data_IF_684810308454
#
_entry.id   IF_684810308454
#
_cell.length_a   1.000
_cell.length_b   1.000
_cell.length_c   1.000
_cell.angle_alpha   90.00
_cell.angle_beta   90.00
_cell.angle_gamma   90.00
#
_symmetry.space_group_name_H-M   'P 1'
#
loop_
_entity.id
_entity.type
_entity.pdbx_description
1 polymer ?
#
# COMPACT_ATOMS: atom_id res chain seq x y z
N UNK A 1 -11.66 12.39 35.36
CA UNK A 1 -11.07 11.57 36.32
C UNK A 1 -10.85 10.75 35.31
N UNK A 2 -9.62 10.30 34.56
CA UNK A 2 -9.19 9.03 34.31
C UNK A 2 -8.60 8.32 34.99
N UNK A 3 -9.11 6.66 35.27
CA UNK A 3 -8.38 5.59 35.74
C UNK A 3 -7.34 5.14 35.11
N UNK A 4 -6.34 4.51 35.85
CA UNK A 4 -5.18 3.28 34.98
C UNK A 4 -5.81 2.46 35.48
N UNK A 5 -5.65 1.55 34.85
CA UNK A 5 -5.94 0.00 35.49
C UNK A 5 -4.51 -0.67 34.86
N UNK A 6 -3.06 -1.05 35.51
CA UNK A 6 -2.18 -1.62 34.95
C UNK A 6 -2.71 -2.77 35.74
N UNK A 7 -2.43 -3.78 34.91
CA UNK A 7 -2.27 -5.23 35.21
C UNK A 7 -0.83 -5.80 34.40
N UNK A 8 -0.14 -6.27 35.82
CA UNK A 8 1.06 -7.08 35.49
C UNK A 8 1.18 -8.21 35.17
N UNK A 9 1.50 -8.70 33.67
CA UNK A 9 1.74 -9.83 34.07
C UNK A 9 3.35 -10.30 34.03
N UNK A 10 3.76 -11.33 35.06
CA UNK A 10 4.64 -12.18 35.42
C UNK A 10 5.31 -12.99 34.69
N UNK A 11 6.71 -13.03 34.24
CA UNK A 11 7.63 -13.59 32.87
C UNK A 11 7.58 -14.75 33.16
N UNK A 12 8.02 -15.42 31.69
CA UNK A 12 8.21 -16.74 31.40
C UNK A 12 9.47 -16.62 30.67
N UNK A 13 11.05 -16.42 31.74
CA UNK A 13 11.94 -16.59 30.93
C UNK A 13 13.00 -17.56 29.79
N UNK A 14 12.46 -17.17 28.36
CA UNK A 14 12.94 -18.06 27.40
C UNK A 14 14.23 -17.05 26.75
N UNK A 15 15.09 -17.57 27.10
CA UNK A 15 16.52 -17.14 26.66
C UNK A 15 16.55 -17.82 25.34
N UNK A 16 16.54 -16.70 24.04
CA UNK A 16 17.25 -17.04 22.54
C UNK A 16 18.62 -16.67 22.70
N UNK A 17 19.22 -18.08 22.53
CA UNK A 17 20.42 -18.02 22.67
C UNK A 17 21.20 -16.75 21.02
N UNK A 18 21.97 -16.16 21.23
CA UNK A 18 22.61 -15.55 20.21
C UNK A 18 22.65 -16.86 19.03
N UNK A 19 22.13 -16.76 18.04
CA UNK A 19 22.08 -17.12 16.54
C UNK A 19 22.36 -16.02 15.75
N UNK A 20 23.54 -15.56 15.16
CA UNK A 20 23.31 -14.18 14.17
C UNK A 20 23.27 -14.82 12.89
N UNK A 21 21.89 -15.16 12.58
CA UNK A 21 21.27 -14.97 10.86
C UNK A 21 21.14 -13.19 10.88
N UNK A 22 22.13 -12.96 9.93
CA UNK A 22 21.69 -11.19 9.43
C UNK A 22 20.97 -12.28 8.02
N UNK A 23 19.73 -12.29 8.97
CA UNK A 23 18.08 -12.06 7.53
C UNK A 23 18.33 -10.72 7.44
N UNK A 24 19.05 -10.23 6.22
CA UNK A 24 18.45 -8.90 5.74
C UNK A 24 17.19 -8.69 5.25
N UNK A 25 15.93 -8.60 5.96
CA UNK A 25 14.56 -8.46 6.01
C UNK A 25 14.66 -7.07 5.33
N UNK A 26 13.86 -7.33 3.58
CA UNK A 26 13.25 -6.13 3.39
C UNK A 26 12.65 -6.25 3.60
N UNK A 27 11.85 -6.33 4.60
CA UNK A 27 10.47 -6.01 5.09
C UNK A 27 9.56 -5.00 4.61
N UNK A 28 8.59 -5.03 3.50
CA UNK A 28 7.50 -4.18 2.97
C UNK A 28 6.99 -3.52 4.22
N UNK A 29 6.89 -2.37 3.84
CA UNK A 29 5.73 -1.58 4.78
C UNK A 29 4.48 -1.77 4.57
N UNK A 30 3.35 -1.97 5.46
CA UNK A 30 2.45 -2.02 5.41
C UNK A 30 1.63 -1.75 6.47
N UNK A 31 0.56 -1.03 6.19
CA UNK A 31 -0.22 -0.31 6.81
C UNK A 31 -1.74 -1.19 7.99
N UNK A 32 -2.00 -1.26 9.04
CA UNK A 32 -2.81 -2.23 9.49
C UNK A 32 -4.20 -1.40 10.03
N UNK A 33 -4.85 -0.76 8.63
CA UNK A 33 -6.53 -0.58 9.23
C UNK A 33 -7.87 -1.29 9.44
N UNK A 34 -8.19 -2.14 10.32
CA UNK A 34 -9.26 -2.60 10.63
C UNK A 34 -10.20 -3.27 9.49
N UNK A 35 -9.87 -3.32 7.66
CA UNK A 35 -10.02 -3.96 6.86
C UNK A 35 -8.87 -4.48 6.19
N UNK A 36 -8.86 -5.87 6.47
CA UNK A 36 -7.92 -6.57 5.46
C UNK A 36 -8.14 -6.81 4.23
N UNK A 37 -7.65 -6.77 3.24
CA UNK A 37 -7.92 -6.55 2.12
C UNK A 37 -8.37 -7.62 1.71
N UNK A 38 -7.94 -8.64 1.91
CA UNK A 38 -8.69 -10.32 1.45
C UNK A 38 -9.54 -10.42 2.39
N UNK A 39 -10.14 -9.53 3.56
CA UNK A 39 -11.63 -9.64 4.14
C UNK A 39 -12.69 -9.01 3.13
N UNK A 40 -12.08 -7.71 2.55
CA UNK A 40 -12.96 -6.68 1.40
C UNK A 40 -13.30 -7.95 0.54
N UNK A 41 -12.11 -8.56 -0.42
CA UNK A 41 -12.33 -9.50 -1.22
C UNK A 41 -13.27 -10.62 -0.96
N UNK A 42 -12.97 -11.27 0.26
CA UNK A 42 -13.73 -12.39 0.30
C UNK A 42 -15.23 -12.10 0.69
N UNK A 43 -15.57 -10.99 1.20
CA UNK A 43 -17.18 -10.36 1.59
C UNK A 43 -17.39 -9.88 -0.07
N UNK A 44 -16.97 -9.45 -0.65
CA UNK A 44 -17.02 -9.18 -2.02
C UNK A 44 -17.24 -10.50 -2.96
N UNK A 45 -16.83 -11.64 -2.82
CA UNK A 45 -16.30 -12.76 -3.41
C UNK A 45 -17.57 -13.53 -3.29
N UNK A 46 -17.98 -13.85 -1.49
CA UNK A 46 -19.17 -14.44 -0.95
C UNK A 46 -20.35 -13.93 -1.50
N UNK A 47 -20.50 -12.29 -1.58
CA UNK A 47 -21.43 -11.80 -2.27
C UNK A 47 -21.94 -11.99 -3.55
N UNK A 48 -20.98 -12.03 -4.38
CA UNK A 48 -21.38 -12.06 -5.70
C UNK A 48 -21.56 -13.48 -5.96
N UNK A 49 -20.93 -14.85 -5.56
CA UNK A 49 -21.27 -16.03 -5.30
C UNK A 49 -22.84 -16.49 -4.44
N UNK A 50 -23.62 -15.38 -3.84
CA UNK A 50 -24.45 -15.53 -3.30
C UNK A 50 -25.72 -15.18 -4.41
N UNK A 51 -25.31 -14.35 -5.06
CA UNK A 51 -26.43 -13.79 -6.62
C UNK A 51 -26.54 -14.66 -7.40
N UNK A 52 -25.59 -15.74 -7.54
CA UNK A 52 -25.60 -16.55 -8.76
C UNK A 52 -25.38 -15.69 -10.14
N UNK A 53 -24.62 -16.42 -11.03
CA UNK A 53 -23.69 -15.77 -12.15
C UNK A 53 -25.14 -14.47 -13.05
N UNK A 54 -24.69 -13.91 -13.61
CA UNK A 54 -25.37 -12.83 -14.56
C UNK A 54 -26.91 -11.77 -14.02
N UNK A 55 -26.68 -12.07 -12.43
CA UNK A 55 -28.02 -12.03 -11.94
C UNK A 55 -28.06 -10.34 -11.77
N UNK A 56 -29.27 -9.92 -11.27
CA UNK A 56 -29.85 -7.94 -11.41
C UNK A 56 -28.55 -7.59 -10.50
N UNK A 57 -28.34 -8.76 -8.97
CA UNK A 57 -27.67 -7.91 -8.11
C UNK A 57 -25.97 -7.91 -7.82
N UNK A 58 -25.80 -8.94 -8.72
CA UNK A 58 -24.63 -9.22 -9.13
C UNK A 58 -23.66 -8.13 -9.94
N UNK A 59 -24.40 -7.43 -10.63
CA UNK A 59 -24.53 -6.36 -12.17
C UNK A 59 -24.16 -5.25 -11.65
N UNK A 60 -24.94 -5.19 -10.46
CA UNK A 60 -25.51 -3.71 -9.46
C UNK A 60 -23.81 -3.82 -8.64
N UNK A 61 -24.03 -4.97 -8.15
CA UNK A 61 -22.94 -4.98 -7.32
C UNK A 61 -21.48 -5.05 -7.51
N UNK A 62 -21.28 -5.60 -9.20
CA UNK A 62 -19.88 -4.92 -10.19
C UNK A 62 -20.43 -3.02 -10.87
N UNK A 63 -21.20 -2.50 -10.64
CA UNK A 63 -21.45 -1.20 -11.08
C UNK A 63 -20.80 -0.44 -10.00
N UNK A 64 -21.42 -0.88 -8.27
CA UNK A 64 -21.08 -0.52 -7.53
C UNK A 64 -19.41 0.04 -7.57
N UNK A 65 -18.66 -1.59 -7.22
CA UNK A 65 -17.28 -1.36 -6.87
C UNK A 65 -16.81 -1.17 -7.96
N UNK A 66 -16.86 -0.54 -9.33
CA UNK A 66 -16.29 -0.50 -10.44
C UNK A 66 -16.18 1.12 -10.35
N UNK A 67 -17.29 1.68 -9.85
CA UNK A 67 -17.56 3.31 -9.31
C UNK A 67 -16.86 4.01 -8.40
N UNK A 68 -17.05 2.85 -7.55
CA UNK A 68 -16.21 3.85 -6.09
C UNK A 68 -14.95 3.79 -6.25
N UNK A 69 -14.24 2.07 -7.17
CA UNK A 69 -12.67 1.65 -7.04
C UNK A 69 -12.00 3.38 -7.82
N UNK A 70 -12.75 3.79 -9.21
CA UNK A 70 -12.18 4.44 -10.04
C UNK A 70 -11.71 5.72 -9.55
N UNK A 71 -13.11 6.38 -8.81
CA UNK A 71 -12.50 7.90 -8.18
C UNK A 71 -13.34 8.14 -6.90
N UNK A 72 -13.25 9.05 -6.19
CA UNK A 72 -14.14 9.72 -5.53
C UNK A 72 -15.81 9.96 -6.27
N UNK A 73 -16.45 8.57 -5.51
CA UNK A 73 -17.89 8.98 -6.10
C UNK A 73 -18.77 10.15 -5.65
N UNK A 74 -19.53 10.98 -6.81
CA UNK A 74 -20.25 11.80 -6.26
C UNK A 74 -21.51 11.70 -5.83
N UNK A 75 -21.91 11.99 -5.16
CA UNK A 75 -23.25 12.02 -4.44
C UNK A 75 -24.31 11.48 -5.03
N UNK A 76 -24.63 12.05 -6.45
CA UNK A 76 -25.62 11.45 -7.72
C UNK A 76 -25.15 10.24 -7.86
N UNK A 77 -23.45 9.83 -7.96
CA UNK A 77 -23.04 8.24 -8.04
C UNK A 77 -23.66 7.13 -6.87
N UNK A 78 -23.43 7.61 -5.63
CA UNK A 78 -24.17 7.04 -4.94
C UNK A 78 -25.27 6.75 -4.45
N UNK A 79 -25.99 7.78 -4.61
CA UNK A 79 -26.91 7.71 -5.09
C UNK A 79 -28.00 6.94 -6.26
N UNK A 80 -27.10 7.08 -7.90
CA UNK A 80 -27.39 5.87 -8.99
C UNK A 80 -27.67 4.75 -8.52
N UNK A 81 -25.94 4.12 -7.25
CA UNK A 81 -25.64 2.89 -7.03
C UNK A 81 -26.46 2.04 -6.14
N UNK A 82 -27.34 3.21 -5.46
CA UNK A 82 -28.20 2.59 -4.36
C UNK A 82 -29.27 2.63 -4.69
N UNK A 83 -29.90 2.74 -6.03
CA UNK A 83 -30.79 2.99 -6.88
C UNK A 83 -31.07 1.39 -7.72
N UNK A 84 -29.76 0.79 -8.14
CA UNK A 84 -29.71 -0.01 -9.12
C UNK A 84 -29.87 -1.66 -7.85
N UNK A 85 -29.28 -1.06 -6.96
CA UNK A 85 -29.37 -2.33 -5.71
C UNK A 85 -30.54 -2.26 -4.95
N UNK A 86 -31.40 -1.30 -5.09
CA UNK A 86 -32.32 -1.35 -4.44
C UNK A 86 -33.86 -2.18 -5.51
N UNK A 87 -33.60 -1.48 -6.54
CA UNK A 87 -34.19 -2.13 -7.82
C UNK A 87 -34.01 -3.43 -7.78
N UNK A 88 -32.81 -3.98 -7.72
CA UNK A 88 -32.75 -5.05 -8.30
C UNK A 88 -32.75 -6.52 -6.83
N UNK A 89 -33.12 -5.83 -5.33
CA UNK A 89 -33.26 -6.44 -4.50
C UNK A 89 -35.10 -6.48 -4.52
N UNK A 90 -35.80 -5.51 -5.11
CA UNK A 90 -37.24 -5.91 -5.34
C UNK A 90 -37.63 -6.48 -6.62
N UNK A 91 -36.30 -6.65 -7.26
CA UNK A 91 -37.20 -8.08 -8.50
C UNK A 91 -36.77 -9.65 -8.35
N UNK A 92 -35.77 -9.22 -7.07
CA UNK A 92 -35.14 -10.58 -6.49
C UNK A 92 -36.15 -11.06 -5.45
N UNK A 93 -36.86 -10.33 -4.69
CA UNK A 93 -37.93 -10.08 -3.82
C UNK A 93 -39.42 -10.80 -4.49
N UNK A 94 -39.66 -11.04 -5.86
CA UNK A 94 -41.01 -10.58 -6.38
C UNK A 94 -41.22 -9.44 -6.62
N UNK A 95 -41.30 -8.31 -5.89
CA UNK A 95 -41.98 -6.97 -6.59
C UNK A 95 -41.82 -6.34 -6.85
N UNK A 96 -42.70 -5.21 -7.24
CA UNK A 96 -42.60 -4.71 -8.38
C UNK A 96 -40.85 -3.65 -8.31
N UNK A 97 -40.93 -3.71 -9.69
CA UNK A 97 -39.10 -2.69 -10.04
C UNK A 97 -39.36 -1.67 -9.54
N UNK A 98 -38.27 -0.76 -9.40
CA UNK A 98 -38.12 0.83 -8.57
C UNK A 98 -38.57 1.53 -10.53
N UNK A 99 -39.60 2.81 -10.66
CA UNK A 99 -39.52 3.62 -11.13
C UNK A 99 -38.44 4.08 -12.48
N UNK A 100 -38.51 4.01 -13.85
CA UNK A 100 -37.38 3.78 -14.57
C UNK A 100 -36.54 5.63 -13.99
N UNK A 101 -35.38 5.56 -14.05
CA UNK A 101 -34.66 6.45 -13.78
C UNK A 101 -33.57 6.74 -14.85
N UNK A 102 -32.99 7.48 -16.10
CA UNK A 102 -32.27 7.69 -16.61
C UNK A 102 -31.18 8.36 -16.24
N UNK A 103 -30.30 7.87 -16.55
CA UNK A 103 -28.70 9.51 -16.59
C UNK A 103 -29.23 10.67 -16.96
N UNK A 104 -30.24 11.09 -17.90
CA UNK A 104 -30.59 12.65 -18.08
C UNK A 104 -30.76 13.13 -16.70
N UNK A 105 -31.89 12.36 -16.24
CA UNK A 105 -32.54 12.86 -15.01
C UNK A 105 -31.65 13.00 -13.38
N UNK A 106 -31.70 14.03 -12.72
CA UNK A 106 -31.30 14.38 -11.18
C UNK A 106 -32.06 13.35 -10.59
N UNK A 107 -30.78 12.49 -9.87
CA UNK A 107 -31.77 11.24 -8.49
C UNK A 107 -32.40 12.07 -8.08
N UNK A 108 -32.41 13.51 -7.44
CA UNK A 108 -33.65 13.96 -6.75
C UNK A 108 -35.15 13.90 -7.21
N UNK A 109 -35.12 13.58 -8.30
CA UNK A 109 -36.22 13.61 -9.26
C UNK A 109 -36.74 12.06 -9.63
N UNK A 110 -35.54 10.98 -9.23
CA UNK A 110 -35.84 10.06 -9.26
C UNK A 110 -37.06 9.45 -7.67
N UNK A 111 -36.04 9.70 -6.87
CA UNK A 111 -36.52 9.73 -5.34
C UNK A 111 -37.75 10.26 -5.25
N UNK A 112 -38.31 11.19 -6.02
CA UNK A 112 -39.98 11.32 -5.91
C UNK A 112 -40.88 10.50 -6.60
N UNK A 113 -40.70 9.50 -7.35
CA UNK A 113 -41.47 8.68 -7.71
C UNK A 113 -41.64 7.75 -7.31
N UNK A 114 -40.76 7.64 -5.71
CA UNK A 114 -40.71 6.13 -5.08
C UNK A 114 -42.03 6.34 -4.66
N UNK A 115 -42.51 5.19 -3.89
CA UNK A 115 -43.87 4.70 -2.94
C UNK A 115 -43.61 5.11 -1.56
N UNK A 116 -44.62 4.99 -0.26
CA UNK A 116 -44.13 4.87 0.90
C UNK A 116 -43.22 3.72 1.46
N UNK A 117 -43.72 2.43 0.45
CA UNK A 117 -42.60 1.20 0.56
C UNK A 117 -41.20 1.52 0.35
N UNK A 118 -40.95 1.83 -1.13
CA UNK A 118 -40.10 2.08 -2.08
C UNK A 118 -38.85 2.97 -0.93
N UNK A 119 -39.42 4.27 -0.58
CA UNK A 119 -39.02 5.21 0.24
C UNK A 119 -38.47 4.85 1.46
N UNK A 120 -39.34 3.28 1.86
CA UNK A 120 -38.10 3.13 3.36
C UNK A 120 -36.74 1.82 2.82
N UNK A 121 -37.63 1.04 1.78
CA UNK A 121 -35.80 0.43 1.40
C UNK A 121 -34.83 1.19 0.89
N UNK A 122 -34.92 2.08 -0.05
CA UNK A 122 -33.68 2.84 -0.75
C UNK A 122 -32.63 3.63 0.41
N UNK A 123 -33.06 4.08 1.45
CA UNK A 123 -32.26 5.06 2.47
C UNK A 123 -31.50 3.62 2.73
N UNK A 124 -31.45 2.68 2.96
CA UNK A 124 -30.93 1.26 3.59
C UNK A 124 -30.03 1.10 2.65
N UNK A 125 -30.19 0.59 1.11
CA UNK A 125 -28.68 0.51 0.69
C UNK A 125 -27.85 2.17 0.43
N UNK A 126 -28.94 3.60 0.13
CA UNK A 126 -27.90 4.34 -0.08
C UNK A 126 -26.98 4.31 0.97
N UNK A 127 -27.31 4.24 2.64
CA UNK A 127 -26.55 4.10 3.61
C UNK A 127 -25.09 2.70 3.12
N UNK A 128 -25.55 1.89 2.95
CA UNK A 128 -25.04 0.21 2.20
C UNK A 128 -23.90 1.43 1.70
N UNK A 129 -24.19 1.70 0.13
CA UNK A 129 -23.34 2.37 -0.88
C UNK A 129 -22.41 3.15 -0.33
N UNK A 130 -22.57 3.81 0.27
CA UNK A 130 -21.62 5.25 1.23
C UNK A 130 -20.87 4.74 2.29
N UNK A 131 -20.82 3.52 2.96
CA UNK A 131 -20.52 2.38 3.26
C UNK A 131 -18.75 1.82 2.44
N UNK A 132 -19.55 1.49 1.41
CA UNK A 132 -18.74 0.41 0.75
C UNK A 132 -17.67 1.09 -0.05
N UNK A 133 -18.08 2.37 -0.57
CA UNK A 133 -17.51 3.31 -1.20
C UNK A 133 -16.31 4.03 -0.25
N UNK A 134 -16.72 4.32 1.05
CA UNK A 134 -15.89 4.91 1.59
C UNK A 134 -14.69 3.79 1.91
N UNK A 135 -14.88 2.73 1.79
CA UNK A 135 -14.05 1.60 2.52
C UNK A 135 -13.59 1.24 0.83
N UNK A 136 -13.90 0.90 -0.20
CA UNK A 136 -13.32 0.85 -1.50
C UNK A 136 -11.87 1.93 -1.41
N UNK A 137 -12.48 3.02 -1.12
CA UNK A 137 -11.47 4.42 -1.72
C UNK A 137 -10.33 4.79 -0.36
N UNK A 138 -11.09 4.25 1.04
CA UNK A 138 -10.00 4.14 2.08
C UNK A 138 -8.69 2.91 1.53
N UNK A 139 -8.96 2.03 1.09
CA UNK A 139 -8.61 0.56 0.31
C UNK A 139 -7.46 0.91 -0.65
N UNK A 140 -8.00 1.84 -2.28
CA UNK A 140 -6.99 2.61 -2.04
C UNK A 140 -6.22 3.16 -2.24
N UNK A 141 -6.33 4.38 -1.24
CA UNK A 141 -5.54 4.56 -0.37
C UNK A 141 -4.36 4.87 0.07
N UNK A 142 -4.52 3.17 0.82
CA UNK A 142 -3.92 2.95 1.73
C UNK A 142 -2.73 2.19 0.65
N UNK A 143 -3.31 1.42 -0.13
CA UNK A 143 -2.32 0.84 -1.37
C UNK A 143 -1.38 1.83 -1.88
N UNK A 144 -1.83 2.89 -2.33
CA UNK A 144 -1.14 3.93 -2.93
C UNK A 144 0.16 4.70 -1.97
N UNK A 145 -0.36 4.71 -1.02
CA UNK A 145 0.59 5.34 0.60
C UNK A 145 1.69 3.94 0.54
N UNK A 146 1.41 2.66 0.86
CA UNK A 146 2.48 1.63 0.77
C UNK A 146 3.39 1.58 -0.07
N UNK A 147 2.66 1.91 -1.19
CA UNK A 147 3.77 1.75 -2.40
C UNK A 147 4.62 2.57 -2.00
N UNK A 148 4.00 4.07 -2.29
CA UNK A 148 4.81 5.43 -1.99
C UNK A 148 5.62 5.45 -0.85
N UNK A 149 5.71 4.82 0.23
CA UNK A 149 7.09 4.61 1.41
C UNK A 149 7.86 3.32 1.08
N UNK A 150 7.32 2.22 0.42
CA UNK A 150 8.04 1.67 0.00
C UNK A 150 9.20 1.45 -1.08
N UNK A 151 8.64 2.36 -2.29
CA UNK A 151 9.78 3.61 -3.15
C UNK A 151 10.58 3.88 -2.23
N UNK A 152 9.94 4.88 -1.45
CA UNK A 152 11.05 5.86 -0.33
C UNK A 152 11.66 5.19 0.04
N UNK A 153 11.70 3.90 0.82
CA UNK A 153 12.69 2.77 1.53
C UNK A 153 13.61 2.51 0.30
N UNK A 154 13.20 2.39 -0.30
CA UNK A 154 14.52 1.29 -1.55
C UNK A 154 15.51 2.94 -2.35
N UNK A 155 14.69 3.59 -2.29
CA UNK A 155 15.58 4.86 -2.55
C UNK A 155 16.34 5.13 -1.70
N UNK A 156 16.31 5.54 0.53
CA UNK A 156 16.73 5.59 0.76
C UNK A 156 18.01 4.76 1.08
N UNK A 157 18.03 3.63 0.93
CA UNK A 157 18.81 2.37 1.08
C UNK A 157 19.80 2.45 -0.28
N UNK A 158 19.37 2.70 -1.14
CA UNK A 158 20.10 2.45 -2.57
C UNK A 158 21.37 4.11 -2.43
N UNK A 159 20.62 4.80 -1.88
CA UNK A 159 21.55 6.14 -1.72
C UNK A 159 22.52 5.39 -0.69
N UNK A 160 22.14 5.16 0.73
CA UNK A 160 23.51 4.51 1.57
C UNK A 160 24.24 3.51 1.48
N UNK A 161 23.94 3.00 0.28
CA UNK A 161 24.76 1.59 -0.43
C UNK A 161 25.98 2.34 -1.18
N UNK A 162 25.66 4.10 -2.00
CA UNK A 162 26.34 4.58 -2.90
C UNK A 162 27.11 5.19 -2.28
N UNK A 163 27.01 5.82 -1.02
CA UNK A 163 27.58 6.33 0.20
C UNK A 163 28.76 5.62 0.56
N UNK A 164 28.42 4.44 0.95
CA UNK A 164 29.54 3.37 1.24
C UNK A 164 30.19 2.94 0.43
N UNK A 165 30.05 2.64 -0.71
CA UNK A 165 30.31 2.66 -1.79
C UNK A 165 31.85 3.60 -2.34
N UNK A 166 31.35 4.62 -2.54
CA UNK A 166 32.07 6.25 -2.23
C UNK A 166 33.08 6.30 -1.19
N UNK A 167 32.73 6.22 -0.36
CA UNK A 167 33.93 6.27 0.69
C UNK A 167 34.73 4.86 1.10
N UNK A 168 34.07 3.68 0.27
CA UNK A 168 35.48 2.39 0.49
C UNK A 168 36.01 2.97 -1.22
N UNK A 169 35.97 3.84 -2.25
CA UNK A 169 36.61 3.60 -3.63
C UNK A 169 37.37 4.94 -2.91
N UNK A 170 37.31 5.72 -1.96
CA UNK A 170 38.41 6.73 -1.78
C UNK A 170 39.80 6.32 -0.78
N UNK A 171 38.86 5.05 0.21
CA UNK A 171 40.27 4.29 0.92
C UNK A 171 40.93 3.35 0.20
N UNK A 172 40.46 2.78 -0.98
CA UNK A 172 41.26 2.38 -2.21
C UNK A 172 42.09 3.38 -3.06
N UNK A 173 41.79 4.53 -3.01
CA UNK A 173 42.43 5.28 -3.68
C UNK A 173 43.65 5.93 -2.77
N UNK A 174 43.31 6.28 -2.05
CA UNK A 174 44.37 6.80 -0.48
C UNK A 174 45.71 5.50 -0.61
N UNK A 175 44.96 4.23 -0.36
CA UNK A 175 46.06 3.67 -0.11
C UNK A 175 47.15 3.42 -1.39
N UNK A 176 46.69 3.21 -2.69
CA UNK A 176 47.46 2.99 -4.08
C UNK A 176 47.49 4.42 -4.06
N UNK A 177 48.02 5.51 -3.91
CA UNK A 177 48.68 6.81 -3.82
C UNK A 177 49.80 6.63 -2.97
N UNK A 178 49.46 5.97 -1.85
CA UNK A 178 50.24 5.09 -0.26
C UNK A 178 51.62 4.41 -0.81
N UNK A 179 51.05 3.78 -1.74
CA UNK A 179 52.26 2.51 -2.24
C UNK A 179 52.89 3.32 -3.55
N UNK A 180 52.11 4.03 -4.20
CA UNK A 180 53.17 4.74 -5.66
C UNK A 180 54.15 5.63 -4.69
N UNK A 181 54.12 6.32 -3.89
CA UNK A 181 54.76 6.92 -3.04
C UNK A 181 56.23 6.70 -2.51
N UNK A 182 55.52 5.38 -1.84
CA UNK A 182 56.89 4.62 -1.11
C UNK A 182 57.39 4.01 -2.21
N UNK A 183 57.24 3.22 -3.10
CA UNK A 183 57.59 2.82 -4.42
C UNK A 183 58.55 4.09 -5.20
N UNK A 184 58.46 5.14 -5.31
CA UNK A 184 58.92 5.76 -5.97
C UNK A 184 60.12 6.48 -5.03
N UNK A 185 59.71 6.54 -3.77
CA UNK A 185 60.80 6.96 -2.47
C UNK A 185 61.58 5.68 -2.59
N UNK A 186 61.60 4.08 -2.50
CA UNK A 186 62.38 3.22 -2.42
C UNK A 186 63.13 3.44 -4.11
N UNK A 187 62.41 3.54 -5.30
CA UNK A 187 63.49 3.90 -6.07
C UNK A 187 64.51 4.95 -6.28
N UNK A 188 64.31 6.37 -5.50
CA UNK A 188 65.26 7.39 -5.63
C UNK A 188 66.19 7.01 -4.89
N UNK A 189 65.84 5.81 -3.67
CA UNK A 189 66.83 6.24 -2.60
C UNK A 189 67.75 4.92 -3.06
N UNK A 190 67.30 3.74 -3.88
CA UNK A 190 68.41 2.89 -4.36
C UNK A 190 68.92 3.55 -5.36
N UNK A 191 68.53 4.70 -6.82
CA UNK A 191 69.45 5.34 -7.48
C UNK A 191 70.13 5.71 -6.84
N UNK A 192 70.38 6.71 -5.73
CA UNK A 192 71.20 7.54 -4.79
C UNK A 192 72.44 6.34 -4.25
N UNK A 193 71.81 5.33 -3.61
CA UNK A 193 73.01 4.23 -3.25
C UNK A 193 73.78 3.46 -4.65
N UNK A 194 73.21 3.92 -5.40
CA UNK A 194 74.13 3.35 -6.48
C UNK A 194 74.89 4.26 -7.42
N UNK A 195 74.68 5.68 -7.36
CA UNK A 195 75.48 6.77 -7.62
C UNK A 195 77.11 6.79 -6.70
N UNK A 196 76.42 6.30 -4.90
CA UNK A 196 77.49 6.60 -4.55
C UNK A 196 78.04 5.50 -4.28
N UNK A 197 77.62 4.03 -4.73
CA UNK A 197 78.76 3.09 -5.51
C UNK A 197 79.45 3.29 -5.99
N UNK A 198 79.22 3.98 -7.20
CA UNK A 198 80.09 4.18 -8.68
C UNK A 198 81.09 5.13 -8.19
N UNK A 199 80.95 6.26 -7.28
CA UNK A 199 81.68 7.33 -7.00
C UNK A 199 83.18 6.94 -6.13
N UNK A 200 82.79 5.51 -5.59
CA UNK A 200 83.91 5.28 -4.83
C UNK A 200 84.63 3.96 -5.26
N UNK A 201 84.57 3.70 -6.67
CA UNK A 201 84.93 2.87 -7.19
C UNK A 201 86.15 3.71 -8.63
N UNK A 202 86.97 3.99 -7.70
CA UNK A 202 88.07 5.02 -8.81
C UNK A 202 89.29 5.19 -7.56
#
# INVERSE_FOLDING_TARGET
MWGWFSSSFSGENTNPSLSSRSIKSNAEFSIEIFSDQKAVQVLVDAKNKLVGPNSCGQNAYGYLMSGCKGMVATEEQRMMFAWHLSDCFQKESGRPDFPTCNDKQTMLSCLKKLDDHEHKIYPEFMLETNTICQQLQSHALKNEIERLVNDFKRSAQNKEKLDILESKSDDILQSTSNSLSSSKKKRKKGLAIFSLSFNMGY
#
